data_IF_528058013507
#
_entry.id   IF_528058013507
#
_cell.length_a   1.000
_cell.length_b   1.000
_cell.length_c   1.000
_cell.angle_alpha   90.00
_cell.angle_beta   90.00
_cell.angle_gamma   90.00
#
_symmetry.space_group_name_H-M   'P 1'
#
loop_
_entity.id
_entity.type
_entity.pdbx_description
1 polymer ?
#
# COMPACT_ATOMS: atom_id res chain seq x y z
N UNK A 1 22.08 10.03 13.53
CA UNK A 1 22.64 9.39 11.75
C UNK A 1 21.72 10.42 11.35
N UNK A 2 21.87 10.93 9.54
CA UNK A 2 21.10 11.52 8.72
C UNK A 2 20.62 10.69 8.01
N UNK A 3 19.44 10.70 7.47
CA UNK A 3 18.55 9.89 6.92
C UNK A 3 17.92 10.60 5.28
N UNK A 4 17.96 9.98 4.27
CA UNK A 4 17.30 9.91 2.83
C UNK A 4 15.93 9.66 2.66
N UNK A 5 15.37 10.04 2.67
CA UNK A 5 13.81 9.12 2.25
C UNK A 5 13.74 9.68 0.77
N UNK A 6 12.88 8.45 0.68
CA UNK A 6 12.46 8.46 -0.87
C UNK A 6 10.77 7.79 -0.62
N UNK A 7 9.53 8.92 -1.05
CA UNK A 7 8.27 8.88 -1.26
C UNK A 7 7.89 7.98 -2.11
N UNK A 8 8.06 5.95 -2.11
CA UNK A 8 8.21 5.62 -2.98
C UNK A 8 6.43 4.81 -2.49
N UNK A 9 5.38 5.78 -2.84
CA UNK A 9 3.98 5.40 -1.89
C UNK A 9 3.31 4.20 -2.34
N UNK A 10 3.78 3.90 -3.86
CA UNK A 10 3.17 2.85 -4.64
C UNK A 10 3.88 1.67 -4.71
N UNK A 11 4.93 1.46 -3.71
CA UNK A 11 5.77 0.52 -3.81
C UNK A 11 4.79 -1.47 -3.89
N UNK A 12 3.51 -1.47 -3.64
CA UNK A 12 2.92 -2.48 -3.83
C UNK A 12 2.24 -2.77 -5.34
N UNK A 13 3.00 -1.75 -6.18
CA UNK A 13 2.88 -2.63 -7.49
C UNK A 13 4.00 -2.63 -7.66
N UNK A 14 5.44 -2.15 -7.38
CA UNK A 14 7.06 -3.05 -7.71
C UNK A 14 6.55 -4.42 -6.84
N UNK A 15 5.94 -4.63 -6.06
CA UNK A 15 6.09 -5.91 -5.54
C UNK A 15 4.67 -6.85 -6.48
N UNK A 16 4.19 -6.13 -7.08
CA UNK A 16 2.92 -7.07 -7.98
C UNK A 16 3.39 -7.72 -9.28
N UNK A 17 4.77 -7.52 -9.52
CA UNK A 17 5.48 -7.62 -10.70
C UNK A 17 5.24 -6.98 -11.99
N UNK A 18 5.96 -6.35 -12.64
CA UNK A 18 6.11 -5.52 -14.00
C UNK A 18 4.66 -5.39 -14.69
N UNK A 19 4.21 -6.73 -14.73
CA UNK A 19 2.48 -6.67 -15.67
C UNK A 19 2.01 -5.43 -15.43
N UNK A 20 1.55 -5.09 -13.93
CA UNK A 20 0.40 -4.03 -13.80
C UNK A 20 0.82 -2.82 -13.23
N UNK A 21 2.31 -2.78 -13.44
CA UNK A 21 2.12 -1.44 -13.61
C UNK A 21 1.59 -0.78 -14.46
N UNK A 22 0.84 -0.38 -14.27
CA UNK A 22 -0.32 0.81 -15.42
C UNK A 22 1.02 1.03 -16.74
N UNK A 23 0.16 0.98 -17.47
CA UNK A 23 1.35 1.10 -18.58
C UNK A 23 0.74 1.97 -19.43
N UNK A 24 0.65 3.44 -18.00
CA UNK A 24 0.55 4.92 -18.30
C UNK A 24 0.60 5.47 -17.16
N UNK A 25 1.50 6.16 -16.75
CA UNK A 25 2.34 7.15 -15.77
C UNK A 25 1.86 7.54 -14.81
N UNK A 26 0.93 7.11 -13.81
CA UNK A 26 0.19 7.65 -12.89
C UNK A 26 0.73 7.54 -11.68
N UNK A 27 1.52 7.59 -11.14
CA UNK A 27 3.19 7.43 -10.63
C UNK A 27 3.90 8.28 -10.23
N UNK A 28 3.64 8.88 -10.37
CA UNK A 28 4.97 10.41 -10.19
C UNK A 28 4.21 11.21 -9.16
N UNK A 29 3.00 11.41 -9.78
CA UNK A 29 2.25 12.42 -9.33
C UNK A 29 1.72 12.40 -7.26
N UNK A 30 0.78 10.96 -6.92
CA UNK A 30 1.18 10.33 -6.08
C UNK A 30 2.43 10.59 -5.22
N UNK A 31 3.28 10.02 -5.39
CA UNK A 31 4.72 10.48 -5.53
C UNK A 31 5.42 11.86 -4.73
N UNK A 32 5.10 12.78 -5.60
CA UNK A 32 5.57 13.93 -5.22
C UNK A 32 4.35 14.80 -4.11
N UNK A 33 2.84 14.44 -4.61
CA UNK A 33 2.02 14.99 -3.34
C UNK A 33 2.06 14.64 -1.79
N UNK A 34 2.62 13.18 -1.74
CA UNK A 34 2.44 12.51 -0.35
C UNK A 34 4.22 12.78 0.18
N UNK A 35 5.12 13.22 -0.41
CA UNK A 35 6.67 13.35 -0.24
C UNK A 35 6.81 14.09 1.11
N UNK A 36 5.45 15.29 1.70
CA UNK A 36 6.20 16.02 2.64
C UNK A 36 5.34 14.97 3.87
N UNK A 37 4.44 13.77 3.86
CA UNK A 37 4.18 12.90 4.75
C UNK A 37 5.65 12.33 5.52
N UNK A 38 6.68 12.46 4.83
CA UNK A 38 7.98 12.51 5.94
C UNK A 38 8.49 13.20 6.78
N UNK A 39 8.38 14.50 6.86
CA UNK A 39 8.51 15.61 7.75
C UNK A 39 7.53 15.25 9.16
N UNK A 40 6.53 13.81 9.18
CA UNK A 40 6.38 13.53 10.63
C UNK A 40 7.42 12.67 11.61
N UNK A 41 8.66 12.39 10.67
CA UNK A 41 9.55 11.41 11.34
C UNK A 41 10.74 11.60 10.64
N UNK A 42 10.89 12.72 10.17
CA UNK A 42 12.17 13.14 9.65
C UNK A 42 12.98 14.20 10.75
N UNK A 43 14.26 14.00 11.08
CA UNK A 43 15.14 14.99 11.64
C UNK A 43 15.77 16.06 11.17
N UNK A 44 15.69 16.87 11.93
CA UNK A 44 16.50 18.76 11.06
C UNK A 44 17.90 17.96 10.24
N UNK A 45 18.51 18.36 9.06
CA UNK A 45 19.03 18.10 8.27
C UNK A 45 19.23 16.52 7.52
N UNK A 46 17.72 15.79 7.56
CA UNK A 46 17.36 15.06 6.84
C UNK A 46 17.39 15.50 5.53
N UNK A 47 17.51 14.74 4.44
CA UNK A 47 17.08 14.79 3.17
C UNK A 47 15.77 14.32 2.64
N UNK A 48 14.32 14.99 1.85
CA UNK A 48 13.74 14.13 1.53
C UNK A 48 13.72 14.39 0.07
N UNK A 49 13.76 12.93 -0.89
CA UNK A 49 13.84 12.80 -2.17
C UNK A 49 12.37 13.82 -3.01
N UNK A 50 12.30 14.86 -3.91
CA UNK A 50 11.31 14.91 -4.50
C UNK A 50 12.17 15.99 -5.86
N UNK A 51 11.89 15.17 -6.81
CA UNK A 51 12.05 15.55 -8.36
C UNK A 51 10.99 16.82 -8.47
N UNK A 52 10.79 17.87 -7.63
CA UNK A 52 9.84 18.45 -8.12
C UNK A 52 10.84 20.04 -7.34
N UNK A 53 10.43 21.03 -7.71
CA UNK A 53 10.83 22.11 -6.51
C UNK A 53 10.03 22.30 -5.66
N UNK A 54 9.98 22.84 -4.51
CA UNK A 54 9.51 23.09 -3.20
C UNK A 54 9.69 24.54 -3.31
N UNK A 55 8.75 25.67 -2.97
CA UNK A 55 8.94 26.91 -2.84
C UNK A 55 9.79 27.36 -1.55
N UNK A 56 10.10 28.37 -1.84
CA UNK A 56 11.27 29.00 -0.38
C UNK A 56 10.12 29.12 0.59
N UNK A 57 8.92 30.17 0.47
CA UNK A 57 7.75 30.39 1.55
C UNK A 57 6.88 28.68 1.47
N UNK A 58 6.80 27.93 1.37
CA UNK A 58 6.50 26.51 1.64
C UNK A 58 7.62 26.29 3.03
N UNK A 59 8.42 26.09 2.54
CA UNK A 59 9.54 25.62 3.22
C UNK A 59 9.85 26.05 4.63
N UNK A 60 9.61 27.95 4.78
CA UNK A 60 10.09 28.52 5.85
C UNK A 60 8.78 28.19 6.34
N UNK A 61 7.81 28.57 5.86
CA UNK A 61 6.14 28.17 6.57
C UNK A 61 6.92 27.08 7.40
N UNK A 62 6.73 25.87 7.02
CA UNK A 62 6.77 24.35 7.43
C UNK A 62 7.74 24.47 8.88
N UNK A 63 8.80 25.53 9.11
CA UNK A 63 9.72 25.47 10.01
C UNK A 63 9.08 26.75 11.31
N UNK A 64 8.44 27.97 10.63
CA UNK A 64 7.75 28.90 11.66
C UNK A 64 6.35 27.33 12.20
N UNK A 65 5.58 26.54 11.30
CA UNK A 65 4.76 25.74 11.99
C UNK A 65 5.51 24.62 12.91
N UNK A 66 6.64 24.96 13.00
CA UNK A 66 7.72 24.10 14.27
C UNK A 66 8.29 22.51 13.68
N UNK A 67 7.75 22.64 11.97
CA UNK A 67 8.22 21.27 11.79
C UNK A 67 10.01 20.97 11.20
N UNK A 68 10.45 19.51 11.52
CA UNK A 68 12.23 19.95 11.03
C UNK A 68 12.42 20.31 10.00
N UNK A 69 13.50 21.34 9.69
CA UNK A 69 14.10 21.98 8.83
C UNK A 69 14.95 20.82 8.01
N UNK A 70 14.75 20.37 6.78
CA UNK A 70 14.79 19.58 6.17
C UNK A 70 15.63 19.69 4.89
N UNK A 71 15.95 18.99 4.37
CA UNK A 71 16.99 19.63 2.74
C UNK A 71 16.26 18.78 1.76
N UNK A 72 15.61 19.49 0.74
CA UNK A 72 14.87 19.06 -0.48
C UNK A 72 15.82 18.47 -1.41
N UNK A 73 15.82 17.67 -1.71
CA UNK A 73 16.47 17.30 -3.19
C UNK A 73 15.83 16.40 -3.97
N UNK A 74 16.65 16.88 -5.51
CA UNK A 74 15.88 16.70 -6.84
C UNK A 74 16.92 15.50 -7.58
N UNK A 75 18.35 15.93 -6.99
CA UNK A 75 19.35 14.93 -7.08
C UNK A 75 19.60 14.06 -6.44
N UNK A 76 20.10 12.50 -6.22
CA UNK A 76 20.71 11.95 -5.72
C UNK A 76 22.44 12.71 -5.26
N UNK A 77 22.99 12.44 -3.55
CA UNK A 77 24.26 12.77 -3.13
C UNK A 77 25.03 11.90 -3.87
N UNK A 78 26.06 12.54 -4.01
CA UNK A 78 27.36 11.85 -4.61
C UNK A 78 27.36 10.73 -3.74
N UNK A 79 28.63 9.33 -4.16
CA UNK A 79 28.43 8.36 -3.98
C UNK A 79 29.03 8.57 -2.31
N UNK A 80 30.20 9.21 -2.19
CA UNK A 80 30.71 9.48 -0.85
C UNK A 80 29.82 10.00 0.13
N UNK A 81 28.85 11.10 -0.41
CA UNK A 81 27.99 11.67 0.86
C UNK A 81 26.57 10.56 0.87
N UNK A 82 26.68 9.72 0.29
CA UNK A 82 25.21 8.36 0.25
C UNK A 82 25.77 7.32 0.85
N UNK A 83 26.97 7.33 1.18
CA UNK A 83 27.54 6.25 2.12
C UNK A 83 27.69 6.41 3.44
N UNK A 84 27.33 8.05 3.51
CA UNK A 84 27.19 8.48 5.28
C UNK A 84 25.70 8.43 5.71
N UNK A 85 24.93 8.17 5.01
CA UNK A 85 23.46 8.54 5.50
C UNK A 85 22.64 7.34 4.92
N UNK A 86 21.66 6.92 5.67
CA UNK A 86 20.46 5.70 5.70
C UNK A 86 19.69 6.12 4.72
N UNK A 87 19.46 5.47 3.68
CA UNK A 87 18.43 5.25 2.91
C UNK A 87 17.17 4.58 3.51
N UNK A 88 15.76 5.35 3.42
CA UNK A 88 14.62 4.95 3.84
C UNK A 88 13.42 5.70 2.80
N UNK A 89 13.13 4.10 2.57
CA UNK A 89 12.27 4.28 1.31
C UNK A 89 10.92 3.96 2.11
N UNK A 90 9.47 4.38 1.87
CA UNK A 90 8.49 4.19 2.22
C UNK A 90 7.69 2.55 2.54
N UNK A 91 8.47 1.93 1.35
CA UNK A 91 8.34 0.59 0.86
C UNK A 91 9.16 0.14 0.31
N UNK A 92 10.03 -1.01 0.80
CA UNK A 92 11.11 -2.05 0.66
C UNK A 92 10.63 -3.18 -0.64
N UNK A 93 11.83 -2.94 -1.87
CA UNK A 93 11.16 -3.50 -2.98
C UNK A 93 12.58 -3.63 -3.91
N UNK A 94 12.47 -4.80 -4.83
CA UNK A 94 14.08 -4.97 -5.23
C UNK A 94 14.34 -3.22 -5.94
N UNK A 95 13.35 -2.44 -6.88
CA UNK A 95 13.73 -1.29 -7.49
C UNK A 95 14.11 -0.36 -6.33
N UNK A 96 13.85 -0.31 -4.91
CA UNK A 96 14.06 0.76 -3.90
C UNK A 96 15.47 -0.25 -3.61
N UNK A 97 15.53 -1.48 -3.28
CA UNK A 97 16.51 -1.53 -2.78
C UNK A 97 18.25 -1.46 -3.83
N UNK A 98 17.79 -1.77 -5.41
CA UNK A 98 18.62 -1.61 -6.15
C UNK A 98 19.10 -0.07 -6.39
N UNK A 99 18.33 0.70 -6.36
CA UNK A 99 18.39 1.81 -6.34
C UNK A 99 19.42 2.82 -4.99
N UNK A 100 19.07 2.33 -3.60
CA UNK A 100 19.48 2.23 -2.90
C UNK A 100 21.69 2.11 -2.83
N UNK A 101 21.38 0.67 -3.62
CA UNK A 101 22.76 -0.18 -3.74
C UNK A 101 23.84 0.97 -4.30
N UNK A 102 22.99 0.91 -5.95
CA UNK A 102 23.19 2.15 -6.97
C UNK A 102 24.24 3.20 -6.54
N UNK A 103 23.15 4.02 -6.02
CA UNK A 103 23.92 5.69 -4.97
C UNK A 103 24.97 5.31 -4.09
N UNK A 104 25.22 4.41 -3.47
CA UNK A 104 25.94 3.55 -2.38
C UNK A 104 25.21 4.03 -1.25
N UNK A 105 23.85 4.14 -0.94
CA UNK A 105 23.99 4.33 0.44
C UNK A 105 23.78 3.22 1.63
N UNK A 106 24.05 3.41 2.89
CA UNK A 106 23.69 2.75 3.80
C UNK A 106 22.10 2.31 3.76
N UNK A 107 22.24 1.00 3.67
CA UNK A 107 20.81 0.21 4.23
C UNK A 107 20.37 -0.58 5.23
N UNK A 108 18.97 -0.81 5.60
CA UNK A 108 18.74 -1.44 6.66
C UNK A 108 17.84 -2.16 6.07
N UNK A 109 17.38 -2.65 4.98
CA UNK A 109 16.68 -3.44 4.51
C UNK A 109 16.08 -4.72 5.17
N UNK A 110 14.38 -4.92 5.05
CA UNK A 110 14.84 -6.58 5.63
C UNK A 110 14.21 -7.00 4.56
N UNK A 111 14.77 -8.86 4.77
CA UNK A 111 14.33 -9.55 3.81
C UNK A 111 13.24 -9.28 2.50
N UNK A 112 13.22 -8.84 2.00
CA UNK A 112 12.49 -8.52 0.46
C UNK A 112 11.70 -9.48 -0.58
N UNK A 113 11.52 -10.87 -0.10
CA UNK A 113 10.70 -11.84 0.21
C UNK A 113 9.82 -11.97 1.27
N UNK A 114 10.26 -11.72 2.93
CA UNK A 114 9.07 -11.39 3.69
C UNK A 114 8.31 -9.89 3.31
N UNK A 115 9.08 -8.87 2.90
CA UNK A 115 8.09 -7.81 2.12
C UNK A 115 7.16 -8.29 1.49
N UNK A 116 7.24 -9.18 0.57
CA UNK A 116 6.22 -9.06 -0.34
C UNK A 116 5.51 -10.42 0.11
N UNK A 117 5.63 -10.86 0.58
CA UNK A 117 4.78 -11.89 1.42
C UNK A 117 3.89 -11.54 2.67
N UNK A 118 4.50 -10.32 3.67
CA UNK A 118 3.46 -9.93 4.59
C UNK A 118 2.38 -8.65 3.62
N UNK A 119 2.59 -7.94 2.32
CA UNK A 119 1.80 -6.98 1.78
C UNK A 119 0.72 -7.70 1.00
N UNK A 120 1.25 -9.10 0.76
CA UNK A 120 0.25 -10.19 0.35
C UNK A 120 -0.92 -10.31 0.52
N UNK A 121 -2.41 -10.55 0.00
CA UNK A 121 -3.71 -10.42 0.71
C UNK A 121 -3.98 -11.65 0.92
N UNK A 122 -2.94 -13.26 0.23
CA UNK A 122 -2.97 -14.28 -0.01
C UNK A 122 -2.71 -14.67 1.79
N UNK A 123 -1.37 -13.51 2.12
CA UNK A 123 -1.04 -13.92 3.44
C UNK A 123 -1.43 -13.51 4.72
N UNK A 124 -2.52 -12.20 4.19
CA UNK A 124 -3.54 -12.02 5.11
C UNK A 124 -4.56 -12.92 5.47
N UNK A 125 -4.97 -13.06 3.97
CA UNK A 125 -6.36 -14.37 4.21
C UNK A 125 -5.98 -15.46 4.87
N UNK A 126 -4.62 -16.29 4.77
CA UNK A 126 -4.58 -17.05 5.68
C UNK A 126 -4.60 -17.29 7.29
N UNK A 127 -3.76 -16.00 7.36
CA UNK A 127 -3.76 -15.37 8.87
C UNK A 127 -5.20 -15.06 9.64
N UNK A 128 -5.20 -14.78 8.90
CA UNK A 128 -7.61 -14.22 9.05
C UNK A 128 -7.62 -15.45 9.26
N UNK A 129 -8.23 -16.90 8.54
CA UNK A 129 -8.59 -17.97 8.46
C UNK A 129 -7.80 -18.17 9.67
N UNK A 130 -6.75 -18.91 10.11
CA UNK A 130 -6.12 -19.46 10.87
C UNK A 130 -6.69 -18.93 11.95
N UNK A 131 -6.58 -17.65 12.01
CA UNK A 131 -7.17 -17.16 13.85
C UNK A 131 -8.89 -16.90 13.56
N UNK A 132 -9.29 -17.68 12.93
CA UNK A 132 -10.88 -17.43 12.97
C UNK A 132 -11.13 -15.93 12.88
N UNK A 133 -10.32 -14.92 12.31
CA UNK A 133 -11.24 -13.61 12.29
C UNK A 133 -11.57 -12.89 10.93
N UNK A 134 -11.39 -13.84 9.85
CA UNK A 134 -11.89 -14.02 8.75
C UNK A 134 -13.53 -13.23 8.81
N UNK A 135 -13.88 -12.67 7.62
CA UNK A 135 -15.11 -12.29 7.27
C UNK A 135 -15.62 -13.32 7.10
N UNK A 136 -17.21 -13.57 7.52
CA UNK A 136 -17.82 -14.61 7.08
C UNK A 136 -17.92 -14.76 5.25
N UNK A 137 -17.98 -15.53 4.45
CA UNK A 137 -18.29 -16.00 3.12
C UNK A 137 -17.34 -15.12 2.16
N UNK A 138 -15.83 -14.50 2.94
CA UNK A 138 -14.84 -13.98 2.41
C UNK A 138 -14.49 -15.63 1.86
N UNK A 139 -14.03 -15.41 0.54
CA UNK A 139 -12.80 -16.60 -0.05
C UNK A 139 -12.18 -16.39 -1.15
N UNK A 140 -11.30 -16.98 -1.78
CA UNK A 140 -9.37 -16.83 -2.18
C UNK A 140 -10.35 -17.70 -4.00
N UNK A 141 -10.40 -17.00 -4.53
CA UNK A 141 -10.77 -17.14 -6.36
C UNK A 141 -9.48 -17.23 -7.26
N UNK A 142 -9.53 -18.48 -8.08
CA UNK A 142 -8.45 -18.37 -9.44
C UNK A 142 -9.01 -18.58 -10.45
N UNK A 143 -10.17 -18.62 -10.91
CA UNK A 143 -10.60 -18.85 -11.88
C UNK A 143 -12.10 -17.52 -12.01
N UNK A 144 -12.28 -17.55 -13.56
CA UNK A 144 -13.74 -16.71 -13.47
C UNK A 144 -15.11 -18.22 -13.01
N UNK A 145 -14.66 -19.38 -13.55
CA UNK A 145 -15.82 -19.86 -12.65
C UNK A 145 -15.71 -19.81 -11.22
N UNK A 146 -14.74 -19.74 -10.50
CA UNK A 146 -14.67 -20.00 -9.04
C UNK A 146 -15.49 -18.75 -8.55
N UNK A 147 -15.08 -17.54 -9.32
CA UNK A 147 -15.43 -16.18 -9.22
C UNK A 147 -17.07 -15.87 -9.17
N UNK A 148 -17.99 -16.42 -10.54
CA UNK A 148 -18.94 -16.60 -10.28
C UNK A 148 -19.79 -17.37 -9.45
N UNK A 149 -19.21 -18.45 -9.02
CA UNK A 149 -19.68 -19.48 -8.28
C UNK A 149 -19.96 -18.76 -6.83
N UNK A 150 -18.66 -18.43 -5.76
CA UNK A 150 -18.74 -17.52 -5.23
C UNK A 150 -19.66 -16.03 -4.80
N UNK A 151 -19.71 -15.64 -6.13
CA UNK A 151 -20.83 -14.76 -5.94
C UNK A 151 -22.22 -14.96 -6.12
N UNK A 152 -22.46 -16.34 -7.03
CA UNK A 152 -24.05 -16.53 -6.36
C UNK A 152 -24.43 -17.20 -5.21
N UNK A 153 -23.58 -18.04 -4.70
CA UNK A 153 -23.17 -18.53 -3.23
C UNK A 153 -23.62 -17.48 -2.50
N UNK A 154 -22.72 -16.93 -2.30
CA UNK A 154 -22.98 -15.21 -1.62
C UNK A 154 -24.21 -14.77 -1.30
N UNK A 155 -24.90 -14.59 -2.67
CA UNK A 155 -26.27 -14.34 -2.57
C UNK A 155 -27.36 -14.90 -2.14
N UNK A 156 -26.95 -15.92 -2.63
CA UNK A 156 -27.76 -17.33 -1.76
C UNK A 156 -27.90 -17.58 -0.23
N UNK A 157 -26.87 -17.12 0.41
CA UNK A 157 -26.64 -17.19 1.54
C UNK A 157 -26.99 -16.12 2.40
N UNK A 158 -27.11 -14.49 1.55
CA UNK A 158 -27.74 -13.68 2.16
C UNK A 158 -28.90 -13.70 2.52
N UNK A 159 -29.85 -14.42 1.39
CA UNK A 159 -30.66 -14.54 1.08
C UNK A 159 -31.10 -13.09 0.27
N UNK A 160 -30.91 -12.30 -0.48
CA UNK A 160 -31.30 -11.20 -0.90
C UNK A 160 -30.58 -11.17 -2.26
N UNK A 161 -31.15 -10.84 -3.35
CA UNK A 161 -30.55 -10.36 -4.77
C UNK A 161 -29.49 -8.64 -4.69
N UNK A 162 -29.52 -8.18 -3.78
CA UNK A 162 -28.97 -7.24 -3.43
C UNK A 162 -27.91 -7.24 -3.07
N UNK A 163 -27.20 -7.92 -2.59
CA UNK A 163 -25.88 -8.52 -2.31
C UNK A 163 -24.84 -7.81 -2.87
N UNK A 164 -24.46 -6.66 -1.78
CA UNK A 164 -23.26 -5.89 -2.61
C UNK A 164 -21.52 -6.85 -1.87
N UNK A 165 -20.68 -6.63 -2.63
CA UNK A 165 -19.42 -7.79 -2.30
C UNK A 165 -18.23 -6.37 -3.12
N UNK A 166 -17.00 -6.78 -2.62
CA UNK A 166 -15.91 -6.81 -3.06
C UNK A 166 -14.25 -7.78 -3.49
N UNK A 167 -14.32 -7.17 -4.78
CA UNK A 167 -13.56 -8.35 -5.47
C UNK A 167 -11.95 -7.50 -5.16
N UNK A 168 -10.48 -7.85 -4.47
CA UNK A 168 -9.76 -7.43 -4.26
C UNK A 168 -8.52 -8.20 -4.71
N UNK A 169 -7.40 -7.68 -5.68
CA UNK A 169 -6.19 -8.25 -6.02
C UNK A 169 -5.38 -8.64 -4.91
N UNK A 170 -4.42 -9.47 -5.35
CA UNK A 170 -3.66 -10.09 -4.18
C UNK A 170 -2.49 -8.66 -3.70
N UNK A 171 -2.10 -7.72 -4.64
CA UNK A 171 -1.55 -6.51 -4.13
C UNK A 171 -2.18 -5.38 -4.54
N UNK A 172 -2.36 -4.78 -3.39
CA UNK A 172 -3.26 -3.51 -3.47
C UNK A 172 -2.84 -2.50 -2.87
N UNK A 173 -3.24 -1.08 -3.33
CA UNK A 173 -2.94 0.05 -2.80
C UNK A 173 -3.81 1.07 -2.15
N UNK A 174 -3.75 1.83 -1.33
CA UNK A 174 -5.10 2.61 -1.12
C UNK A 174 -6.38 2.67 -1.83
N UNK A 175 -7.00 1.85 -1.66
CA UNK A 175 -8.16 1.29 -2.51
C UNK A 175 -8.52 0.99 -3.93
N UNK A 176 -6.82 0.90 -4.20
CA UNK A 176 -6.91 0.58 -5.71
C UNK A 176 -7.06 -0.85 -6.33
N UNK A 177 -6.74 -1.44 -7.47
CA UNK A 177 -6.60 -2.84 -7.23
C UNK A 177 -8.08 -3.51 -6.62
N UNK A 178 -9.12 -2.71 -7.07
CA UNK A 178 -10.35 -4.00 -6.48
C UNK A 178 -11.37 -3.50 -7.62
N UNK A 179 -12.53 -3.94 -7.19
CA UNK A 179 -13.53 -4.20 -8.13
C UNK A 179 -14.88 -4.33 -6.78
N UNK A 180 -16.05 -3.24 -7.19
CA UNK A 180 -17.34 -3.48 -6.40
C UNK A 180 -18.45 -4.02 -7.16
N UNK A 181 -18.63 -4.85 -6.79
CA UNK A 181 -20.09 -6.14 -7.41
C UNK A 181 -21.42 -5.15 -6.88
N UNK A 182 -22.20 -5.80 -7.19
CA UNK A 182 -23.70 -5.95 -6.87
C UNK A 182 -24.80 -7.29 -7.59
N UNK A 183 -25.52 -7.70 -6.71
CA UNK A 183 -26.11 -9.13 -6.94
C UNK A 183 -25.78 -10.34 -7.11
N UNK A 184 -25.91 -11.14 -7.41
CA UNK A 184 -25.66 -13.03 -7.84
C UNK A 184 -24.93 -12.88 -8.89
N UNK A 185 -24.52 -11.72 -9.76
CA UNK A 185 -23.63 -11.71 -11.67
C UNK A 185 -22.43 -11.32 -11.10
N UNK A 186 -21.54 -11.62 -11.90
CA UNK A 186 -20.43 -10.76 -12.14
C UNK A 186 -20.58 -10.13 -13.75
N UNK A 187 -20.61 -8.70 -13.36
CA UNK A 187 -20.58 -7.87 -14.84
C UNK A 187 -19.50 -7.55 -15.58
N UNK A 188 -19.72 -7.86 -16.67
CA UNK A 188 -18.94 -8.13 -17.19
C UNK A 188 -17.46 -7.06 -17.44
N UNK A 189 -17.48 -6.02 -16.96
CA UNK A 189 -16.35 -5.19 -16.63
C UNK A 189 -15.47 -5.67 -15.57
N UNK A 190 -15.94 -6.60 -14.55
CA UNK A 190 -15.76 -7.39 -13.42
C UNK A 190 -15.11 -8.19 -14.27
N UNK A 191 -15.80 -9.09 -14.94
CA UNK A 191 -15.10 -10.16 -15.18
C UNK A 191 -14.06 -10.05 -16.02
N UNK A 192 -13.86 -8.69 -17.04
CA UNK A 192 -12.50 -8.44 -17.98
C UNK A 192 -11.30 -8.22 -16.77
N UNK A 193 -11.77 -7.32 -15.92
CA UNK A 193 -10.58 -6.92 -14.99
C UNK A 193 -10.15 -8.09 -14.11
N UNK A 194 -10.99 -9.53 -14.00
CA UNK A 194 -10.37 -10.74 -13.35
C UNK A 194 -9.72 -11.49 -14.23
N UNK A 195 -10.39 -11.82 -15.42
CA UNK A 195 -9.62 -12.11 -16.51
C UNK A 195 -7.89 -11.95 -16.75
N UNK A 196 -7.63 -10.69 -16.84
CA UNK A 196 -6.50 -9.47 -16.84
C UNK A 196 -5.81 -10.42 -15.63
N UNK A 197 -6.30 -10.47 -14.31
CA UNK A 197 -5.51 -10.80 -13.24
C UNK A 197 -5.49 -12.44 -13.37
N UNK A 198 -6.07 -13.22 -13.44
CA UNK A 198 -5.88 -15.09 -13.66
C UNK A 198 -5.41 -15.09 -14.96
N UNK A 199 -5.04 -14.08 -15.79
CA UNK A 199 -3.65 -14.72 -17.01
C UNK A 199 -2.14 -14.85 -16.54
N UNK A 200 -2.01 -14.19 -14.90
CA UNK A 200 -0.68 -14.37 -14.24
C UNK A 200 -1.11 -14.70 -13.08
N UNK A 201 -0.91 -16.11 -12.82
CA UNK A 201 -1.25 -17.01 -11.68
C UNK A 201 -1.82 -15.92 -10.09
N UNK A 202 -2.40 -15.04 -10.52
CA UNK A 202 -2.88 -13.99 -8.81
C UNK A 202 -4.15 -14.35 -8.67
N UNK A 203 -4.88 -14.90 -7.37
CA UNK A 203 -5.87 -15.16 -6.86
C UNK A 203 -6.30 -13.72 -7.09
N UNK A 204 -7.81 -13.75 -6.68
CA UNK A 204 -8.43 -12.20 -6.40
C UNK A 204 -9.59 -13.19 -4.98
N UNK A 205 -9.63 -11.87 -4.34
CA UNK A 205 -10.49 -12.20 -2.72
C UNK A 205 -11.62 -11.56 -2.81
N UNK A 206 -12.95 -12.64 -2.93
CA UNK A 206 -14.19 -11.51 -2.60
C UNK A 206 -14.43 -11.71 -1.37
N UNK A 207 -15.15 -10.79 -1.06
CA UNK A 207 -15.45 -10.26 0.24
C UNK A 207 -16.44 -9.66 -0.16
N UNK A 208 -17.56 -10.11 1.43
CA UNK A 208 -19.04 -9.35 1.47
C UNK A 208 -18.31 -7.66 1.73
N UNK A 209 -19.15 -6.81 0.82
CA UNK A 209 -19.02 -5.23 1.34
C UNK A 209 -20.18 -5.10 2.73
N UNK A 210 -19.72 -5.13 3.70
CA UNK A 210 -19.95 -4.51 4.25
C UNK A 210 -20.23 -3.13 4.86
N UNK A 211 -21.32 -2.64 6.21
CA UNK A 211 -21.38 -1.20 6.83
C UNK A 211 -20.32 -1.22 7.45
N UNK A 212 -19.53 0.15 7.19
CA UNK A 212 -18.51 0.47 8.22
C UNK A 212 -18.94 1.16 9.33
N UNK A 213 -18.78 0.57 10.51
CA UNK A 213 -19.20 1.56 11.60
C UNK A 213 -18.24 1.71 12.29
N UNK A 214 -16.96 1.64 12.41
CA UNK A 214 -15.03 2.13 12.20
C UNK A 214 -14.26 1.55 11.59
N UNK A 215 -13.21 2.45 11.19
CA UNK A 215 -12.39 1.57 10.60
C UNK A 215 -11.03 2.42 10.95
N UNK A 216 -9.90 1.76 11.59
CA UNK A 216 -8.81 2.05 12.37
C UNK A 216 -7.16 1.54 11.60
N UNK A 217 -7.00 1.96 11.73
CA UNK A 217 -4.97 1.45 11.05
C UNK A 217 -3.75 1.01 12.88
N UNK A 218 -3.77 0.07 13.07
CA UNK A 218 -2.56 -0.62 14.02
C UNK A 218 -0.88 -0.44 13.17
N UNK A 219 -0.39 0.46 14.33
CA UNK A 219 0.87 0.55 13.84
C UNK A 219 1.55 -0.26 14.44
N UNK A 220 2.70 -1.41 14.58
CA UNK A 220 3.69 -1.56 15.11
C UNK A 220 5.04 -1.63 14.61
N UNK A 221 5.89 -1.45 15.48
CA UNK A 221 7.15 -1.85 15.10
C UNK A 221 7.84 -3.36 15.24
N UNK A 222 8.13 -4.13 13.96
CA UNK A 222 8.60 -5.07 14.51
C UNK A 222 10.30 -5.37 14.39
N UNK A 223 10.90 -5.31 15.28
CA UNK A 223 12.56 -5.60 15.30
C UNK A 223 13.22 -6.77 14.78
N UNK A 224 14.53 -6.55 14.02
CA UNK A 224 14.96 -8.09 13.96
C UNK A 224 15.08 -9.37 14.89
N UNK A 225 15.35 -8.80 16.22
CA UNK A 225 15.39 -9.56 17.64
C UNK A 225 14.54 -8.98 18.88
N UNK A 226 14.09 -9.64 19.18
CA UNK A 226 12.83 -9.14 20.38
C UNK A 226 11.47 -8.97 20.24
N UNK A 227 10.35 -8.82 20.93
CA UNK A 227 8.96 -8.48 20.68
C UNK A 227 8.52 -7.14 19.92
N UNK A 228 7.23 -7.36 19.06
CA UNK A 228 6.90 -5.97 18.46
C UNK A 228 6.71 -5.11 19.56
N UNK A 229 6.57 -4.00 19.06
CA UNK A 229 6.26 -2.49 19.82
C UNK A 229 4.76 -2.23 19.22
N UNK A 230 3.81 -1.96 19.69
CA UNK A 230 2.78 -0.91 20.01
C UNK A 230 3.25 0.25 19.67
N UNK A 231 2.57 0.78 18.06
CA UNK A 231 3.39 2.67 18.03
C UNK A 231 2.35 3.50 18.49
N UNK A 232 1.25 2.95 18.08
CA UNK A 232 -0.19 3.67 17.77
C UNK A 232 -1.49 3.05 17.47
N UNK A 233 -2.34 3.79 17.01
CA UNK A 233 -3.85 3.65 16.59
C UNK A 233 -4.38 4.57 15.54
N UNK A 234 -4.38 4.81 14.73
CA UNK A 234 -5.03 6.08 13.96
C UNK A 234 -6.58 5.46 13.47
N UNK A 235 -7.64 6.44 13.94
CA UNK A 235 -8.83 6.01 13.89
C UNK A 235 -8.87 6.93 12.18
N UNK A 236 -9.45 6.23 11.20
CA UNK A 236 -9.82 6.56 9.54
C UNK A 236 -11.34 6.97 10.04
N UNK A 237 -11.30 8.29 9.71
CA UNK A 237 -12.48 9.06 9.90
C UNK A 237 -13.17 8.62 8.77
N UNK A 238 -14.31 8.24 8.57
CA UNK A 238 -14.89 8.37 7.16
C UNK A 238 -16.61 8.91 7.40
N UNK A 239 -17.24 9.43 6.13
CA UNK A 239 -18.80 9.84 6.26
C UNK A 239 -19.22 8.22 6.27
N UNK A 240 -21.04 8.81 6.01
CA UNK A 240 -21.62 7.72 6.19
C UNK A 240 -21.79 6.96 4.41
N UNK A 241 -20.64 7.31 3.48
CA UNK A 241 -20.70 6.97 2.33
C UNK A 241 -19.57 5.72 2.38
N UNK A 242 -18.76 5.85 3.71
CA UNK A 242 -17.14 5.48 4.12
C UNK A 242 -16.24 5.98 2.85
N UNK A 243 -15.95 7.27 2.72
CA UNK A 243 -15.11 8.19 2.07
C UNK A 243 -14.29 8.79 2.97
N UNK A 244 -13.18 9.07 3.00
CA UNK A 244 -12.21 9.78 4.60
C UNK A 244 -12.16 10.96 4.47
N UNK A 245 -12.17 11.69 5.97
CA UNK A 245 -12.53 12.95 5.97
C UNK A 245 -11.33 13.71 5.82
N UNK A 246 -10.22 12.90 5.77
CA UNK A 246 -8.87 13.58 6.61
C UNK A 246 -7.81 12.66 6.31
#
# INVERSE_FOLDING_TARGET
MSCVFLGNFDFEHQLASEVYAAAGGGTPALNLQLASCWLGIAAAGDQIYLPASISPEFATQLAEDGLPTVEWISTWPGREQAAQREFVPWGWSEAAANLANAQGFRTTAPDLAAVKTVNSRSFSFHCETEWGVSLPDSCRVKTIEELEAAVAELATRQGTEETTWVLKADFSMSARERMLGRGAGVSNPIRDWAKKRFAYPQPLFLEPWVQRVAEAGLQFEIPQQGEPAFLGLAQLLCDDRGQYRG
#
